data_IF_419837580582
#
_entry.id   IF_419837580582
#
_cell.length_a   1.000
_cell.length_b   1.000
_cell.length_c   1.000
_cell.angle_alpha   90.00
_cell.angle_beta   90.00
_cell.angle_gamma   90.00
#
_symmetry.space_group_name_H-M   'P 1'
#
loop_
_entity.id
_entity.type
_entity.pdbx_description
1 polymer ?
#
# COMPACT_ATOMS: atom_id res chain seq x y z
N UNK A 1 24.81 -0.06 -18.05
CA UNK A 1 25.17 -0.50 -16.30
C UNK A 1 23.93 -2.33 -16.73
N UNK A 2 24.11 -2.92 -15.55
CA UNK A 2 23.59 -3.81 -15.32
C UNK A 2 21.90 -4.05 -15.09
N UNK A 3 21.31 -4.35 -15.50
CA UNK A 3 19.86 -4.72 -14.91
C UNK A 3 20.09 -5.45 -13.61
N UNK A 4 19.22 -4.91 -12.12
CA UNK A 4 18.83 -5.32 -11.32
C UNK A 4 17.96 -5.78 -10.48
N UNK A 5 17.32 -6.84 -9.45
CA UNK A 5 16.42 -6.67 -8.97
C UNK A 5 15.59 -6.02 -8.07
N UNK A 6 14.94 -4.99 -8.40
CA UNK A 6 14.42 -4.07 -7.16
C UNK A 6 13.36 -3.73 -6.18
N UNK A 7 13.47 -4.03 -5.21
CA UNK A 7 12.12 -4.14 -4.28
C UNK A 7 12.03 -3.35 -3.78
N UNK A 8 10.59 -2.57 -3.39
CA UNK A 8 10.13 -1.61 -2.77
C UNK A 8 9.20 -1.94 -2.18
N UNK A 9 9.33 -1.17 -0.74
CA UNK A 9 8.62 -2.16 0.54
C UNK A 9 7.80 -0.56 0.83
N UNK A 10 5.85 -0.82 0.71
CA UNK A 10 5.34 0.21 1.58
C UNK A 10 4.31 -0.93 2.34
N UNK A 11 4.67 0.35 4.15
CA UNK A 11 3.50 -0.38 5.31
C UNK A 11 2.43 -0.17 4.93
N UNK A 12 1.66 -1.53 5.37
CA UNK A 12 -0.30 -0.87 5.64
C UNK A 12 -0.15 -1.18 7.14
N UNK A 13 -1.62 -0.49 7.12
CA UNK A 13 -1.71 -0.35 8.56
C UNK A 13 -3.65 -0.53 8.53
N UNK A 14 -4.46 -1.61 8.98
CA UNK A 14 -5.62 -1.88 8.49
C UNK A 14 -6.01 -2.15 9.94
N UNK A 15 -6.99 -1.11 10.50
CA UNK A 15 -7.62 -0.98 11.39
C UNK A 15 -8.38 -2.49 11.31
N UNK A 16 -8.94 -3.35 12.60
CA UNK A 16 -9.66 -4.08 12.80
C UNK A 16 -11.71 -3.69 12.62
N UNK A 17 -11.57 -2.81 12.66
CA UNK A 17 -13.24 -1.92 12.91
C UNK A 17 -13.66 -2.10 11.16
N UNK A 18 -12.58 -1.88 10.36
CA UNK A 18 -12.64 -1.65 8.70
C UNK A 18 -13.04 -3.61 8.19
N UNK A 19 -12.45 -4.25 8.64
CA UNK A 19 -12.61 -5.32 7.92
C UNK A 19 -14.11 -6.16 7.69
N UNK A 20 -15.20 -5.71 8.39
CA UNK A 20 -16.50 -6.54 7.84
C UNK A 20 -17.27 -6.71 7.16
N UNK A 21 -17.12 -5.33 5.89
CA UNK A 21 -17.44 -4.48 5.04
C UNK A 21 -16.75 -4.51 4.19
N UNK A 22 -16.26 -4.70 3.42
CA UNK A 22 -15.31 -4.59 2.07
C UNK A 22 -14.99 -6.15 1.53
N UNK A 23 -15.99 -6.36 1.05
CA UNK A 23 -16.12 -7.78 0.13
C UNK A 23 -16.34 -7.60 -1.58
N UNK A 24 -15.75 -7.66 -1.94
CA UNK A 24 -15.81 -8.16 -3.81
C UNK A 24 -17.38 -8.98 -3.47
N UNK A 25 -18.23 -7.51 -4.08
CA UNK A 25 -20.02 -7.85 -4.34
C UNK A 25 -20.23 -9.48 -5.19
N UNK A 26 -18.99 -9.97 -6.20
CA UNK A 26 -18.91 -10.86 -6.96
C UNK A 26 -18.44 -12.47 -6.20
N UNK A 27 -17.11 -11.74 -6.18
CA UNK A 27 -16.50 -13.14 -5.34
C UNK A 27 -16.14 -13.13 -3.83
N UNK A 28 -16.93 -12.31 -3.13
CA UNK A 28 -16.87 -12.77 -1.59
C UNK A 28 -15.60 -12.17 -0.47
N UNK A 29 -14.43 -11.86 -2.12
CA UNK A 29 -13.34 -12.07 -1.55
C UNK A 29 -12.98 -10.12 -0.60
N UNK A 30 -12.09 -10.34 0.52
CA UNK A 30 -11.80 -9.25 0.91
C UNK A 30 -11.19 -7.69 0.27
N UNK A 31 -11.06 -6.94 0.00
CA UNK A 31 -10.15 -6.11 -0.42
C UNK A 31 -9.72 -4.95 0.53
N UNK A 32 -8.57 -4.34 -0.14
CA UNK A 32 -7.90 -3.84 0.86
C UNK A 32 -7.42 -2.42 -0.51
N UNK A 33 -7.78 -1.33 0.24
CA UNK A 33 -6.68 -0.35 -0.51
C UNK A 33 -5.89 0.69 -0.25
N UNK A 34 -5.07 1.15 -0.67
CA UNK A 34 -3.91 2.34 -0.10
C UNK A 34 -2.89 2.60 -1.07
N UNK A 35 -1.76 3.10 -0.52
CA UNK A 35 -0.54 3.37 -1.73
C UNK A 35 0.39 1.93 -1.93
N UNK A 36 0.43 2.55 -3.77
CA UNK A 36 1.21 1.03 -4.07
C UNK A 36 2.75 2.09 -4.05
N UNK A 37 2.94 3.11 -4.12
CA UNK A 37 4.10 4.04 -4.31
C UNK A 37 3.86 5.29 -4.04
N UNK A 38 5.26 5.76 -3.67
CA UNK A 38 5.00 7.64 -4.15
C UNK A 38 6.15 7.45 -4.91
N UNK A 39 5.92 8.84 -6.08
CA UNK A 39 6.84 8.87 -6.64
C UNK A 39 7.35 9.72 -6.22
N UNK A 40 8.31 10.66 -7.05
CA UNK A 40 8.97 11.92 -6.86
C UNK A 40 9.84 12.09 -5.62
N UNK A 41 9.75 11.11 -5.05
CA UNK A 41 10.43 10.91 -3.64
C UNK A 41 11.53 10.14 -3.14
N UNK A 42 12.53 10.17 -2.34
CA UNK A 42 13.54 9.41 -1.58
C UNK A 42 12.81 8.41 -1.05
N UNK A 43 13.12 6.87 -1.29
CA UNK A 43 12.55 6.18 -0.38
C UNK A 43 12.78 5.28 0.56
N UNK A 44 13.02 4.64 1.32
CA UNK A 44 13.32 3.76 2.63
C UNK A 44 14.86 3.62 2.28
N UNK A 45 14.82 2.73 0.64
CA UNK A 45 15.97 2.13 -0.13
C UNK A 45 16.58 2.90 -0.33
N UNK A 46 16.59 4.59 -0.16
CA UNK A 46 17.68 5.11 -0.89
C UNK A 46 17.34 5.84 -2.44
N UNK A 47 16.18 5.20 -2.84
CA UNK A 47 16.17 5.06 -4.45
C UNK A 47 15.05 6.16 -4.92
N UNK A 48 15.10 6.82 -6.03
CA UNK A 48 13.62 7.57 -6.55
C UNK A 48 13.39 7.28 -7.40
N UNK A 49 12.07 7.43 -7.99
CA UNK A 49 11.18 6.76 -8.90
C UNK A 49 10.60 8.10 -9.76
N UNK A 50 10.81 8.78 -11.06
CA UNK A 50 10.33 9.26 -11.20
C UNK A 50 9.00 9.30 -11.71
N UNK A 51 7.66 9.78 -11.80
CA UNK A 51 6.14 10.10 -11.97
C UNK A 51 5.82 9.30 -13.17
N UNK A 52 6.60 9.71 -14.16
CA UNK A 52 6.39 9.20 -15.58
C UNK A 52 7.04 7.60 -15.86
N UNK A 53 7.97 7.44 -14.60
CA UNK A 53 8.64 6.02 -15.12
C UNK A 53 7.18 4.81 -14.36
N UNK A 54 6.47 5.41 -13.44
CA UNK A 54 5.44 4.89 -12.99
C UNK A 54 4.12 4.40 -13.91
N UNK A 55 4.03 6.39 -14.32
CA UNK A 55 2.92 6.04 -15.50
C UNK A 55 3.02 5.19 -16.44
N UNK A 56 4.23 5.05 -17.48
CA UNK A 56 4.53 4.03 -18.11
C UNK A 56 4.60 2.39 -17.97
N UNK A 57 5.03 2.41 -16.76
CA UNK A 57 4.72 0.90 -15.90
C UNK A 57 3.33 0.47 -15.88
N UNK A 58 2.75 1.35 -15.24
CA UNK A 58 1.01 1.00 -15.06
C UNK A 58 0.26 1.43 -16.36
N UNK A 59 0.39 1.87 -16.83
CA UNK A 59 0.55 1.55 -18.70
C UNK A 59 0.48 0.42 -19.04
N UNK A 60 1.45 -0.60 -18.90
CA UNK A 60 1.55 -1.82 -19.32
C UNK A 60 1.07 -2.80 -18.58
N UNK A 61 0.89 -2.58 -16.92
CA UNK A 61 0.30 -3.36 -16.09
C UNK A 61 -1.36 -3.23 -15.69
N UNK A 62 -1.39 -2.45 -16.91
CA UNK A 62 -3.38 -2.19 -16.98
C UNK A 62 -3.95 -3.37 -17.63
N UNK A 63 -3.14 -4.09 -18.53
CA UNK A 63 -3.77 -4.93 -19.42
C UNK A 63 -3.37 -6.33 -18.52
N UNK A 64 -2.68 -6.31 -17.51
CA UNK A 64 -2.56 -7.57 -16.15
C UNK A 64 -3.74 -7.34 -15.39
N UNK A 65 -4.46 -6.08 -14.85
CA UNK A 65 -4.99 -5.88 -14.15
C UNK A 65 -6.79 -6.27 -14.69
N UNK A 66 -6.90 -5.30 -15.73
CA UNK A 66 -8.28 -6.14 -17.18
C UNK A 66 -7.81 -7.59 -17.21
N UNK A 67 -7.01 -8.26 -17.26
CA UNK A 67 -7.41 -9.83 -17.76
C UNK A 67 -7.34 -10.38 -16.21
N UNK A 68 -7.22 -9.48 -15.01
CA UNK A 68 -7.79 -10.24 -13.74
C UNK A 68 -6.28 -11.28 -13.78
N UNK A 69 -5.06 -10.61 -13.93
CA UNK A 69 -3.29 -11.26 -14.45
C UNK A 69 -2.59 -10.48 -13.02
N UNK A 70 -3.09 -9.66 -13.11
CA UNK A 70 -1.86 -9.09 -11.69
C UNK A 70 -1.50 -9.23 -10.40
N UNK A 71 -1.38 -10.38 -10.23
CA UNK A 71 -0.86 -11.45 -9.34
C UNK A 71 0.22 -10.57 -8.20
N UNK A 72 0.32 -10.95 -7.00
CA UNK A 72 1.44 -10.84 -6.18
C UNK A 72 1.48 -11.78 -5.15
N UNK A 73 2.28 -12.07 -4.69
CA UNK A 73 2.61 -12.97 -3.91
C UNK A 73 2.67 -12.34 -2.15
N UNK A 74 2.64 -13.43 -1.49
CA UNK A 74 3.03 -13.08 0.21
C UNK A 74 4.15 -13.12 0.35
N UNK A 75 5.10 -12.37 0.79
CA UNK A 75 6.78 -12.15 1.03
C UNK A 75 7.18 -12.17 -0.56
N UNK A 76 8.44 -11.32 -0.50
CA UNK A 76 9.38 -11.43 -1.76
C UNK A 76 10.19 -12.42 -1.78
N UNK A 77 10.37 -13.20 -2.93
CA UNK A 77 11.22 -14.20 -3.23
C UNK A 77 11.87 -13.04 -4.50
N UNK A 78 13.40 -13.62 -4.56
CA UNK A 78 14.36 -13.48 -4.92
C UNK A 78 14.27 -13.99 -6.31
N UNK A 79 13.31 -13.41 -7.10
CA UNK A 79 12.71 -13.93 -8.36
C UNK A 79 12.04 -12.77 -9.48
N UNK A 80 12.63 -13.19 -10.73
CA UNK A 80 11.54 -12.44 -11.76
C UNK A 80 10.71 -12.64 -12.16
N UNK A 81 10.26 -14.25 -11.53
CA UNK A 81 9.07 -14.81 -12.07
C UNK A 81 7.86 -15.38 -10.89
N UNK A 82 6.75 -15.06 -11.27
CA UNK A 82 5.42 -15.44 -10.05
C UNK A 82 5.25 -16.57 -9.62
N UNK A 83 5.51 -17.32 -9.07
CA UNK A 83 5.02 -18.64 -8.14
C UNK A 83 3.81 -18.55 -7.56
N UNK A 84 2.73 -19.46 -8.83
CA UNK A 84 1.60 -19.74 -8.30
C UNK A 84 1.29 -20.32 -7.13
N UNK A 85 2.13 -21.11 -6.54
CA UNK A 85 1.96 -21.68 -5.17
C UNK A 85 1.70 -20.49 -4.10
N UNK A 86 2.69 -19.22 -3.91
CA UNK A 86 2.84 -18.52 -3.17
C UNK A 86 1.77 -17.09 -3.11
N UNK A 87 0.77 -17.51 -4.53
CA UNK A 87 0.03 -16.38 -4.50
C UNK A 87 -1.01 -15.67 -3.90
N UNK A 88 -1.59 -14.70 -3.25
CA UNK A 88 -2.04 -14.59 -2.58
C UNK A 88 -3.11 -13.00 -2.76
N UNK A 89 -3.36 -12.81 -3.47
CA UNK A 89 -3.77 -11.35 -4.28
C UNK A 89 -3.61 -10.86 -5.57
N UNK A 90 -4.98 -9.90 -5.87
CA UNK A 90 -4.89 -9.51 -7.09
C UNK A 90 -4.70 -7.68 -7.35
N UNK A 91 -4.29 -6.73 -7.83
CA UNK A 91 -4.60 -5.66 -7.60
C UNK A 91 -5.27 -5.52 -8.70
N UNK A 92 -6.73 -4.84 -8.42
CA UNK A 92 -8.14 -4.70 -9.30
C UNK A 92 -8.15 -3.37 -10.24
N UNK A 93 -7.62 -2.36 -9.12
CA UNK A 93 -7.88 -0.70 -9.91
C UNK A 93 -6.42 -0.19 -9.28
N UNK A 94 -6.21 0.87 -9.93
CA UNK A 94 -5.74 1.80 -9.45
C UNK A 94 -5.57 3.35 -9.64
N UNK A 95 -4.98 4.44 -9.00
CA UNK A 95 -5.12 5.82 -9.77
C UNK A 95 -3.80 6.77 -9.14
N UNK A 96 -3.98 7.71 -9.21
CA UNK A 96 -2.91 8.66 -8.91
C UNK A 96 -3.73 9.58 -7.74
N UNK A 97 -3.31 9.38 -6.64
CA UNK A 97 -3.46 10.93 -5.74
C UNK A 97 -2.52 11.42 -5.53
N UNK A 98 -2.17 13.06 -5.83
CA UNK A 98 -0.77 14.01 -5.88
C UNK A 98 0.20 12.73 -7.11
N UNK A 99 1.24 12.78 -5.80
CA UNK A 99 2.30 12.19 -6.02
C UNK A 99 2.53 10.61 -5.90
N UNK A 100 1.37 9.82 -5.34
CA UNK A 100 0.77 8.70 -4.41
C UNK A 100 0.05 7.71 -5.57
N UNK A 101 0.16 6.69 -5.95
CA UNK A 101 0.01 5.83 -6.92
C UNK A 101 -0.88 4.90 -5.75
N UNK A 102 -2.42 4.71 -5.84
CA UNK A 102 -3.15 4.56 -4.89
C UNK A 102 -3.78 2.79 -5.45
N UNK A 103 -4.00 2.32 -4.76
CA UNK A 103 -4.27 0.87 -5.42
C UNK A 103 -5.36 -0.19 -4.84
N UNK A 104 -6.16 -0.63 -5.38
CA UNK A 104 -7.20 -1.67 -4.86
C UNK A 104 -7.02 -2.89 -4.90
N UNK A 105 -6.99 -3.77 -4.04
CA UNK A 105 -6.15 -5.16 -3.91
C UNK A 105 -7.37 -5.97 -3.40
N UNK A 106 -7.88 -7.49 -3.94
CA UNK A 106 -8.45 -8.30 -3.80
C UNK A 106 -7.64 -9.44 -3.17
N UNK A 107 -7.89 -10.05 -2.33
CA UNK A 107 -7.04 -10.96 -1.54
C UNK A 107 -7.87 -12.31 -1.82
N UNK A 108 -7.03 -12.93 -2.36
CA UNK A 108 -7.38 -14.64 -3.30
C UNK A 108 -7.37 -15.97 -1.87
N UNK A 109 -8.87 -16.67 -2.25
CA UNK A 109 -8.69 -17.43 -1.52
C UNK A 109 -7.79 -18.57 -1.55
N UNK A 110 -6.53 -18.96 -2.03
CA UNK A 110 -5.72 -19.23 -2.45
C UNK A 110 -4.76 -19.85 -0.48
N UNK A 111 -3.62 -20.49 -0.23
CA UNK A 111 -3.81 -20.87 1.53
C UNK A 111 -2.52 -19.48 1.48
N UNK A 112 -1.74 -18.76 0.54
CA UNK A 112 -1.00 -17.77 0.64
C UNK A 112 -2.08 -16.44 1.68
N UNK A 113 -2.90 -16.54 0.41
CA UNK A 113 -3.99 -15.57 0.57
C UNK A 113 -5.21 -15.39 1.87
N UNK A 114 -4.90 -16.93 2.36
CA UNK A 114 -6.06 -17.02 3.50
C UNK A 114 -5.17 -16.62 4.95
N UNK A 115 -4.01 -16.83 4.21
CA UNK A 115 -2.66 -16.19 5.53
C UNK A 115 -2.49 -14.72 5.72
N UNK A 116 -2.35 -13.91 5.19
CA UNK A 116 -2.53 -12.77 4.59
C UNK A 116 -4.04 -12.07 5.16
N UNK A 117 -4.95 -12.86 4.70
CA UNK A 117 -6.43 -12.34 5.15
C UNK A 117 -6.46 -12.54 6.44
N UNK A 118 -6.22 -13.44 7.39
CA UNK A 118 -6.34 -14.05 8.84
C UNK A 118 -5.52 -12.76 9.53
N UNK A 119 -4.05 -12.17 9.08
CA UNK A 119 -2.60 -11.93 9.48
C UNK A 119 -3.56 -10.00 9.56
N UNK A 120 -4.34 -10.09 8.46
CA UNK A 120 -5.27 -8.21 8.19
C UNK A 120 -6.16 -8.01 9.44
N UNK A 121 -6.90 -9.44 9.52
CA UNK A 121 -7.79 -9.71 10.42
C UNK A 121 -7.88 -9.62 12.10
N UNK A 122 -6.60 -9.90 12.19
CA UNK A 122 -6.15 -9.72 13.89
C UNK A 122 -4.70 -8.64 13.60
N UNK A 123 -5.50 -7.53 12.99
CA UNK A 123 -4.90 -6.44 13.08
C UNK A 123 -3.52 -6.14 12.66
N UNK A 124 -2.61 -6.94 12.04
CA UNK A 124 -1.58 -7.26 12.03
C UNK A 124 -1.06 -6.21 10.42
N UNK A 125 -0.14 -5.45 10.79
CA UNK A 125 0.49 -4.55 9.86
C UNK A 125 1.26 -4.99 8.77
N UNK A 126 0.66 -5.13 7.17
CA UNK A 126 1.51 -5.50 6.35
C UNK A 126 1.64 -4.55 5.17
N UNK A 127 3.06 -4.55 4.27
CA UNK A 127 3.38 -3.67 3.47
C UNK A 127 3.00 -4.23 2.29
N UNK A 128 2.67 -3.06 0.97
CA UNK A 128 2.47 -3.65 0.06
C UNK A 128 4.41 -3.21 -0.43
N UNK A 129 4.80 -4.15 -1.19
CA UNK A 129 5.93 -3.63 -2.19
C UNK A 129 6.12 -3.99 -3.97
N UNK A 130 6.42 -3.00 -4.38
CA UNK A 130 6.90 -3.04 -6.01
C UNK A 130 8.45 -4.30 -6.36
N UNK A 131 8.15 -5.27 -6.78
CA UNK A 131 9.33 -5.87 -7.48
C UNK A 131 9.39 -5.61 -9.14
N UNK A 132 10.53 -5.57 -9.52
CA UNK A 132 11.06 -5.14 -10.98
C UNK A 132 12.17 -4.97 -11.33
N UNK A 133 12.92 -4.71 -12.62
CA UNK A 133 13.96 -5.33 -12.95
C UNK A 133 14.14 -3.81 -13.75
N UNK A 134 15.69 -2.96 -13.24
CA UNK A 134 16.22 -2.16 -13.42
C UNK A 134 17.55 -1.28 -13.32
N UNK A 135 18.00 -0.70 -14.10
CA UNK A 135 19.26 0.11 -13.85
C UNK A 135 19.04 1.23 -12.46
N UNK A 136 20.16 1.31 -11.60
CA UNK A 136 20.39 2.59 -10.57
C UNK A 136 21.74 3.21 -11.37
N UNK A 137 21.16 4.93 -11.07
CA UNK A 137 22.64 5.62 -11.26
C UNK A 137 22.43 6.43 -10.28
N UNK A 138 23.47 7.07 -9.55
CA UNK A 138 24.05 7.68 -8.07
C UNK A 138 23.61 8.89 -9.40
N UNK A 139 22.61 9.96 -8.40
CA UNK A 139 22.24 11.29 -8.83
C UNK A 139 22.22 11.69 -7.15
N UNK A 140 22.72 12.71 -6.70
CA UNK A 140 23.56 13.14 -5.70
C UNK A 140 23.25 12.32 -4.70
N UNK A 141 22.28 12.48 -3.58
CA UNK A 141 22.18 11.57 -2.37
C UNK A 141 21.08 10.20 -2.92
N UNK A 142 20.58 10.19 -4.15
CA UNK A 142 19.41 9.58 -4.08
C UNK A 142 19.87 8.19 -5.45
N UNK A 143 19.69 6.93 -5.09
CA UNK A 143 19.75 5.91 -6.75
C UNK A 143 18.90 6.51 -7.19
N UNK A 144 19.20 7.01 -8.67
CA UNK A 144 17.64 7.25 -9.47
C UNK A 144 17.48 5.53 -10.13
N UNK A 145 16.24 5.35 -10.31
CA UNK A 145 15.64 4.71 -11.22
C UNK A 145 15.48 4.99 -12.00
N UNK A 146 16.38 4.29 -13.64
CA UNK A 146 16.47 4.45 -14.88
C UNK A 146 15.58 3.99 -15.88
N UNK A 147 15.57 4.61 -16.74
CA UNK A 147 14.07 4.00 -17.91
C UNK A 147 14.29 2.80 -18.52
N UNK A 148 14.87 1.90 -18.38
CA UNK A 148 14.80 0.77 -18.31
C UNK A 148 14.43 -0.18 -17.28
N UNK A 149 13.87 0.39 -16.24
CA UNK A 149 12.81 -0.08 -15.47
C UNK A 149 11.49 -1.12 -15.52
N UNK A 150 10.89 -2.32 -15.47
CA UNK A 150 9.88 -3.20 -15.70
C UNK A 150 9.50 -3.96 -14.51
N UNK A 151 8.15 -3.11 -14.18
CA UNK A 151 7.51 -3.59 -12.62
C UNK A 151 7.06 -4.98 -13.25
N UNK A 152 7.22 -5.72 -12.53
CA UNK A 152 6.86 -7.35 -12.35
C UNK A 152 5.30 -7.61 -11.84
N UNK A 153 5.37 -7.13 -10.35
CA UNK A 153 4.18 -7.55 -9.73
C UNK A 153 4.57 -6.58 -8.13
N UNK A 154 3.37 -6.65 -7.81
CA UNK A 154 3.10 -5.74 -6.35
C UNK A 154 3.02 -6.85 -5.08
N UNK A 155 3.60 -6.84 -4.08
CA UNK A 155 3.85 -8.53 -3.35
C UNK A 155 3.71 -7.65 -2.10
N UNK A 156 2.61 -8.91 -1.12
CA UNK A 156 2.47 -8.25 0.45
C UNK A 156 4.11 -8.72 1.13
N UNK A 157 4.28 -7.70 2.02
CA UNK A 157 5.65 -8.26 3.13
C UNK A 157 5.07 -7.58 4.31
N UNK A 158 6.33 -7.91 4.93
CA UNK A 158 6.26 -7.69 6.91
C UNK A 158 7.33 -6.57 7.12
N UNK A 159 7.89 -6.23 6.52
CA UNK A 159 8.67 -4.88 6.22
C UNK A 159 8.57 -4.17 5.30
N UNK A 160 8.10 -3.43 5.53
CA UNK A 160 8.22 -1.59 4.29
C UNK A 160 9.00 -1.13 4.39
N UNK A 161 10.13 -0.60 3.30
CA UNK A 161 10.70 0.43 3.10
C UNK A 161 10.30 2.02 2.94
N UNK A 162 9.22 1.93 2.42
CA UNK A 162 8.54 3.33 2.47
C UNK A 162 7.49 3.49 4.29
N UNK A 163 8.10 5.12 4.54
CA UNK A 163 7.36 5.68 5.93
C UNK A 163 5.93 6.34 5.16
N UNK A 164 4.72 5.56 5.44
CA UNK A 164 3.57 6.32 4.98
C UNK A 164 2.63 5.57 4.45
N UNK A 165 2.88 4.10 3.77
CA UNK A 165 2.55 3.62 3.50
C UNK A 165 1.52 2.80 3.11
N UNK A 166 -0.14 3.26 3.56
CA UNK A 166 -1.19 2.19 4.58
C UNK A 166 -2.36 1.93 3.58
N UNK A 167 -2.48 0.44 3.36
CA UNK A 167 -3.73 0.17 3.11
C UNK A 167 -5.10 0.50 3.83
N UNK A 168 -5.91 0.63 3.65
CA UNK A 168 -7.34 0.48 4.22
C UNK A 168 -8.58 -0.18 3.91
N UNK A 169 -9.07 -0.81 4.64
CA UNK A 169 -9.89 -1.52 4.22
C UNK A 169 -10.79 -0.68 3.38
N UNK A 170 -11.53 -0.96 2.36
CA UNK A 170 -12.99 0.03 1.50
C UNK A 170 -14.25 -0.52 2.45
N UNK A 171 -14.82 1.01 2.67
CA UNK A 171 -16.31 1.80 2.99
C UNK A 171 -16.48 1.51 1.58
N UNK A 172 -17.24 0.86 1.55
CA UNK A 172 -18.36 1.67 0.08
C UNK A 172 -19.86 1.86 1.24
N UNK A 173 -19.80 3.45 1.70
CA UNK A 173 -21.17 4.15 1.86
C UNK A 173 -21.27 4.60 3.08
N UNK A 174 -20.42 4.56 3.68
CA UNK A 174 -20.48 5.66 4.93
C UNK A 174 -20.41 7.06 4.79
N UNK A 175 -21.05 7.86 4.89
CA UNK A 175 -20.62 9.88 5.32
C UNK A 175 -19.62 9.50 6.54
N UNK A 176 -18.47 10.10 6.21
CA UNK A 176 -17.14 10.63 6.59
C UNK A 176 -18.21 10.98 8.27
N UNK A 177 -18.45 10.46 9.01
CA UNK A 177 -18.72 10.89 10.45
C UNK A 177 -17.60 11.28 11.24
N UNK A 178 -17.04 12.97 10.64
CA UNK A 178 -16.72 14.01 11.65
C UNK A 178 -16.88 13.54 12.65
N UNK A 179 -16.41 13.43 13.85
CA UNK A 179 -16.64 13.65 15.16
C UNK A 179 -15.64 14.97 15.45
N UNK A 180 -17.12 16.06 16.39
CA UNK A 180 -16.97 17.42 16.18
C UNK A 180 -16.82 16.70 17.90
N UNK A 181 -14.89 16.68 18.15
CA UNK A 181 -14.65 16.76 19.68
C UNK A 181 -14.27 18.32 20.44
N UNK A 182 -15.54 19.53 19.64
CA UNK A 182 -15.35 20.64 20.95
C UNK A 182 -15.90 20.26 21.57
N UNK A 183 -17.67 19.52 21.74
CA UNK A 183 -17.90 19.13 23.74
C UNK A 183 -17.15 18.59 24.29
N UNK A 184 -15.77 17.95 23.85
CA UNK A 184 -15.65 16.86 24.81
C UNK A 184 -14.15 17.77 25.26
N UNK A 185 -13.62 18.67 24.24
CA UNK A 185 -12.62 19.45 24.42
C UNK A 185 -12.54 20.58 25.41
N UNK A 186 -14.34 21.08 25.29
CA UNK A 186 -14.91 22.32 26.85
C UNK A 186 -15.19 21.33 27.92
N UNK A 187 -15.33 20.20 27.80
CA UNK A 187 -15.25 19.84 29.30
C UNK A 187 -14.61 19.19 29.54
N UNK A 188 -13.20 18.50 28.94
CA UNK A 188 -12.40 18.62 28.99
C UNK A 188 -11.91 20.27 30.42
N UNK A 189 -12.13 21.03 29.09
CA UNK A 189 -11.09 21.98 29.88
C UNK A 189 -11.75 22.66 30.98
N UNK A 190 -12.99 22.63 30.97
CA UNK A 190 -13.90 22.93 32.27
C UNK A 190 -13.16 22.32 33.53
N UNK A 191 -13.08 20.66 33.52
CA UNK A 191 -12.60 19.93 34.45
C UNK A 191 -10.93 20.48 34.63
N UNK A 192 -10.13 20.82 33.96
CA UNK A 192 -8.40 21.00 34.23
C UNK A 192 -8.82 22.05 34.73
N UNK A 193 -9.44 23.34 34.04
CA UNK A 193 -9.16 24.67 34.05
C UNK A 193 -10.29 25.69 35.32
N UNK A 194 -11.23 23.90 35.88
CA UNK A 194 -11.78 24.72 37.07
C UNK A 194 -11.32 25.16 38.42
N UNK A 195 -10.06 25.24 38.51
CA UNK A 195 -9.03 25.39 39.79
C UNK A 195 -8.08 26.87 39.10
N UNK A 196 -8.60 27.49 38.73
CA UNK A 196 -7.88 28.81 38.18
C UNK A 196 -6.49 29.00 37.72
N UNK A 197 -5.56 27.82 36.89
CA UNK A 197 -4.41 28.12 36.38
C UNK A 197 -4.61 26.45 35.58
N UNK A 198 -4.56 26.91 33.93
CA UNK A 198 -4.36 26.39 32.58
C UNK A 198 -3.16 25.95 32.69
N UNK A 199 -2.69 24.36 32.45
CA UNK A 199 -1.46 23.80 31.74
C UNK A 199 -1.17 24.50 30.43
N UNK A 200 -1.93 24.02 29.49
CA UNK A 200 -2.05 24.31 28.39
C UNK A 200 -2.40 25.73 27.76
N UNK A 201 -1.45 26.32 26.75
CA UNK A 201 -1.33 27.53 26.42
C UNK A 201 -1.23 26.84 24.55
#
# INVERSE_FOLDING_TARGET
MSKQLLIETHTVKISPTQLTENVNKESGNLVVEGILATAEVKNGNGRYYKKELWDREMEKYDQLVKERRSMGELDHPESTVINLKNVSHLVTDYGWDGDQLMGKIEILPTPSGNILKELIKNGVTVGVSSRGMGSLEQNGSVMEVQDDFELLCWDFVSTPSNPGSFMSVLQEGKETITYDYTKVNDVIREILCSKGSCPVS
#
